data_IF_211243639486
#
_entry.id   IF_211243639486
#
_cell.length_a   1.000
_cell.length_b   1.000
_cell.length_c   1.000
_cell.angle_alpha   90.00
_cell.angle_beta   90.00
_cell.angle_gamma   90.00
#
_symmetry.space_group_name_H-M   'P 1'
#
loop_
_entity.id
_entity.type
_entity.pdbx_description
1 polymer ?
#
# COMPACT_ATOMS: atom_id res chain seq x y z
N UNK A 1 -23.82 32.25 37.95
CA UNK A 1 -22.45 31.43 37.62
C UNK A 1 -22.74 32.00 36.09
N UNK A 2 -21.53 32.85 35.35
CA UNK A 2 -22.03 32.38 33.79
C UNK A 2 -21.65 31.38 32.94
N UNK A 3 -22.16 31.63 31.67
CA UNK A 3 -22.18 30.25 30.69
C UNK A 3 -20.72 30.16 30.48
N UNK A 4 -19.77 31.01 30.47
CA UNK A 4 -18.32 30.67 30.57
C UNK A 4 -17.71 30.04 31.53
N UNK A 5 -18.09 30.32 32.73
CA UNK A 5 -17.53 29.76 33.57
C UNK A 5 -18.09 27.97 33.96
N UNK A 6 -18.92 27.75 33.44
CA UNK A 6 -19.43 26.27 33.12
C UNK A 6 -18.81 25.66 32.05
N UNK A 7 -18.57 26.12 30.64
CA UNK A 7 -17.79 25.48 30.00
C UNK A 7 -16.11 25.41 30.15
N UNK A 8 -15.28 26.33 31.13
CA UNK A 8 -14.28 26.26 31.80
C UNK A 8 -14.18 25.01 32.53
N UNK A 9 -15.19 24.87 33.72
CA UNK A 9 -15.17 23.60 34.63
C UNK A 9 -15.24 22.66 34.04
N UNK A 10 -16.04 22.38 32.60
CA UNK A 10 -16.24 21.32 31.54
C UNK A 10 -15.08 20.83 31.07
N UNK A 11 -14.36 21.56 30.41
CA UNK A 11 -13.34 21.41 29.93
C UNK A 11 -11.98 21.18 30.51
N UNK A 12 -11.95 22.19 32.10
CA UNK A 12 -11.24 21.28 33.14
C UNK A 12 -11.46 19.91 33.54
N UNK A 13 -12.70 19.36 33.65
CA UNK A 13 -12.78 17.89 33.96
C UNK A 13 -12.81 16.86 32.72
N UNK A 14 -12.55 17.61 31.50
CA UNK A 14 -12.43 16.30 30.49
C UNK A 14 -11.22 16.29 30.25
N UNK A 15 -10.27 17.41 30.53
CA UNK A 15 -8.86 17.44 30.12
C UNK A 15 -8.52 16.65 31.73
N UNK A 16 -8.66 16.83 32.65
CA UNK A 16 -8.03 15.79 33.82
C UNK A 16 -8.31 14.26 33.93
N UNK A 17 -9.58 13.75 33.09
CA UNK A 17 -9.84 12.33 32.70
C UNK A 17 -9.26 11.88 31.49
N UNK A 18 -9.06 12.99 30.64
CA UNK A 18 -8.02 12.17 29.70
C UNK A 18 -6.12 12.50 29.91
N UNK A 19 -5.59 12.96 30.99
CA UNK A 19 -4.78 12.94 30.88
C UNK A 19 -4.11 11.81 32.59
N UNK A 20 -4.88 11.30 32.69
CA UNK A 20 -5.00 9.70 33.79
C UNK A 20 -5.49 8.96 33.61
N UNK A 21 -4.37 8.09 32.79
CA UNK A 21 -4.97 6.82 32.51
C UNK A 21 -4.44 6.06 33.73
N UNK A 22 -5.28 5.95 34.83
CA UNK A 22 -5.00 4.48 35.46
C UNK A 22 -5.89 3.50 35.34
N UNK A 23 -4.90 2.73 34.84
CA UNK A 23 -5.34 1.18 34.94
C UNK A 23 -5.72 0.65 36.30
N UNK A 24 -6.94 0.89 36.47
CA UNK A 24 -6.88 -0.44 37.25
C UNK A 24 -7.02 -2.10 37.07
N UNK A 25 -6.40 -2.59 37.64
CA UNK A 25 -5.82 -3.85 37.49
C UNK A 25 -7.03 -4.97 37.95
N UNK A 26 -7.78 -5.51 37.16
CA UNK A 26 -8.95 -6.29 37.14
C UNK A 26 -7.94 -7.70 37.67
N UNK A 27 -8.00 -8.56 38.97
CA UNK A 27 -7.63 -9.21 38.99
C UNK A 27 -7.91 -10.59 38.32
N UNK A 28 -6.86 -11.34 37.80
CA UNK A 28 -6.96 -12.63 36.23
C UNK A 28 -7.08 -12.14 34.96
N UNK A 29 -6.77 -11.69 34.78
CA UNK A 29 -6.34 -10.96 33.29
C UNK A 29 -4.71 -11.50 33.33
N UNK A 30 -4.42 -11.89 32.29
CA UNK A 30 -2.73 -12.41 32.19
C UNK A 30 -2.04 -10.68 31.52
N UNK A 31 -1.33 -10.40 31.99
CA UNK A 31 -0.44 -9.03 31.74
C UNK A 31 0.02 -8.73 31.01
N UNK A 32 -0.16 -7.77 30.06
CA UNK A 32 0.40 -7.47 28.76
C UNK A 32 2.16 -7.28 29.26
N UNK A 33 2.75 -8.39 28.24
CA UNK A 33 4.30 -8.68 28.48
C UNK A 33 4.87 -7.05 28.19
N UNK A 34 5.67 -6.14 29.24
CA UNK A 34 6.11 -5.21 28.74
C UNK A 34 7.31 -5.64 27.98
N UNK A 35 6.82 -4.76 26.41
CA UNK A 35 8.17 -5.06 25.70
C UNK A 35 9.16 -4.29 26.42
N UNK A 36 10.07 -4.54 26.87
CA UNK A 36 11.29 -3.93 26.97
C UNK A 36 11.94 -3.24 25.79
N UNK A 37 11.98 -1.97 25.38
CA UNK A 37 12.28 -1.39 24.52
C UNK A 37 13.89 -1.52 24.20
N UNK A 38 14.27 -2.65 23.76
CA UNK A 38 15.08 -2.88 22.82
C UNK A 38 14.87 -1.84 21.62
N UNK A 39 15.09 -0.96 21.54
CA UNK A 39 15.33 -0.50 20.06
C UNK A 39 16.36 -2.13 19.41
N UNK A 40 15.56 -2.57 18.86
CA UNK A 40 16.15 -3.10 17.68
C UNK A 40 15.82 -2.65 16.36
N UNK A 41 16.98 -2.37 15.71
CA UNK A 41 16.57 -1.84 14.28
C UNK A 41 16.22 -2.74 13.95
N UNK A 42 14.51 -2.97 13.55
CA UNK A 42 13.86 -3.74 13.15
C UNK A 42 14.29 -3.47 11.29
N UNK A 43 14.93 -4.80 10.81
CA UNK A 43 15.47 -4.81 9.45
C UNK A 43 14.17 -5.16 9.11
N UNK A 44 13.05 -3.82 8.13
CA UNK A 44 12.09 -4.44 7.92
C UNK A 44 11.99 -4.88 6.84
N UNK A 45 11.80 -6.26 6.47
CA UNK A 45 11.93 -7.22 5.68
C UNK A 45 10.94 -7.12 4.41
N UNK A 46 10.08 -6.06 5.33
CA UNK A 46 8.73 -5.67 4.00
C UNK A 46 8.39 -4.20 4.04
N UNK A 47 8.40 -3.49 3.36
CA UNK A 47 8.29 -2.08 2.80
C UNK A 47 7.10 -1.38 2.50
N UNK A 48 6.91 -0.32 2.83
CA UNK A 48 5.55 0.70 1.81
C UNK A 48 6.14 1.47 1.38
N UNK A 49 6.24 1.31 -0.01
CA UNK A 49 6.66 2.51 -0.78
C UNK A 49 6.20 3.98 -1.12
N UNK A 50 5.26 3.56 -1.17
CA UNK A 50 4.28 4.70 -1.86
C UNK A 50 2.86 4.38 -2.33
N UNK A 51 1.83 5.29 -2.75
CA UNK A 51 1.42 5.12 -3.74
C UNK A 51 1.26 6.11 -4.56
N UNK A 52 0.09 6.09 -5.93
CA UNK A 52 -0.05 6.94 -7.24
C UNK A 52 -1.47 6.40 -7.52
N UNK A 53 -1.72 7.43 -7.86
CA UNK A 53 -3.09 7.74 -8.83
C UNK A 53 -3.87 6.29 -9.37
N UNK A 54 -4.88 6.15 -8.95
CA UNK A 54 -5.93 4.76 -9.23
C UNK A 54 -5.73 4.13 -8.01
N UNK A 55 -5.94 4.61 -6.83
CA UNK A 55 -6.17 3.50 -5.72
C UNK A 55 -4.64 2.60 -5.78
N UNK A 56 -3.39 2.96 -6.24
CA UNK A 56 -2.56 2.65 -6.39
C UNK A 56 -1.65 1.95 -5.12
N UNK A 57 -1.20 1.08 -4.81
CA UNK A 57 0.08 1.09 -3.79
C UNK A 57 0.97 0.03 -3.79
N UNK A 58 2.53 0.65 -4.00
CA UNK A 58 3.39 -0.28 -4.12
C UNK A 58 3.93 -0.42 -2.68
N UNK A 59 4.31 -2.18 -2.54
CA UNK A 59 5.28 -2.71 -1.63
C UNK A 59 6.39 -3.40 -2.04
N UNK A 60 7.23 -3.54 -0.99
CA UNK A 60 8.18 -4.53 -1.23
C UNK A 60 8.67 -5.53 -0.07
N UNK A 61 8.94 -6.36 -0.35
CA UNK A 61 9.60 -8.28 0.43
C UNK A 61 10.67 -8.27 0.06
N UNK A 62 11.49 -7.56 1.48
CA UNK A 62 13.00 -7.98 0.48
C UNK A 62 13.45 -9.65 1.47
N UNK A 63 14.28 -10.46 0.82
CA UNK A 63 14.36 -11.75 1.27
C UNK A 63 13.08 -12.72 1.52
N UNK A 64 12.66 -12.70 0.29
CA UNK A 64 11.25 -13.40 0.28
C UNK A 64 11.30 -14.56 0.80
N UNK A 65 10.39 -15.55 1.60
CA UNK A 65 10.55 -16.73 1.65
C UNK A 65 10.10 -17.83 0.44
N UNK A 66 10.85 -18.53 0.58
CA UNK A 66 10.39 -19.48 -0.45
C UNK A 66 9.13 -20.39 -0.66
N UNK A 67 8.75 -20.40 0.60
CA UNK A 67 7.41 -20.87 0.82
C UNK A 67 6.08 -20.23 0.35
N UNK A 68 6.32 -18.39 0.10
CA UNK A 68 5.45 -18.01 0.04
C UNK A 68 5.53 -18.05 -1.41
N UNK A 69 7.06 -18.28 -2.34
CA UNK A 69 6.86 -18.07 -3.65
C UNK A 69 6.46 -19.32 -4.46
N UNK A 70 6.43 -20.54 -3.24
CA UNK A 70 6.03 -21.54 -4.23
C UNK A 70 4.25 -21.60 -4.34
N UNK A 71 4.07 -20.39 -3.24
CA UNK A 71 2.46 -20.48 -3.03
C UNK A 71 1.63 -19.48 -3.86
N UNK A 72 2.70 -18.63 -4.49
CA UNK A 72 2.30 -17.95 -5.49
C UNK A 72 2.40 -18.56 -6.82
N UNK A 73 2.87 -19.78 -6.70
CA UNK A 73 3.38 -20.50 -7.92
C UNK A 73 4.52 -19.30 -8.67
N UNK A 74 5.24 -18.66 -8.03
CA UNK A 74 6.51 -17.72 -8.42
C UNK A 74 8.00 -18.67 -9.10
N UNK A 75 9.22 -18.43 -9.62
CA UNK A 75 10.29 -19.28 -9.83
C UNK A 75 11.03 -18.63 -8.07
N UNK A 76 11.54 -19.47 -7.60
CA UNK A 76 12.78 -19.71 -5.84
C UNK A 76 13.70 -18.46 -6.34
N UNK A 77 14.40 -18.16 -7.80
CA UNK A 77 15.25 -17.59 -8.15
C UNK A 77 15.18 -16.01 -7.36
N UNK A 78 14.04 -15.72 -7.30
CA UNK A 78 14.00 -14.06 -7.08
C UNK A 78 14.31 -14.01 -5.23
N UNK A 79 15.18 -13.39 -4.72
CA UNK A 79 15.22 -12.76 -3.53
C UNK A 79 14.35 -11.61 -3.12
N UNK A 80 13.96 -11.07 -3.72
CA UNK A 80 13.06 -9.66 -3.55
C UNK A 80 11.53 -9.73 -4.21
N UNK A 81 10.85 -9.42 -4.07
CA UNK A 81 9.68 -8.92 -4.46
C UNK A 81 9.25 -7.45 -4.34
N UNK A 82 8.54 -7.04 -5.77
CA UNK A 82 7.71 -6.08 -5.57
C UNK A 82 6.43 -6.33 -6.00
N UNK A 83 5.88 -5.34 -5.20
CA UNK A 83 3.97 -5.48 -5.55
C UNK A 83 3.83 -4.15 -5.76
N UNK A 84 2.97 -4.40 -6.92
CA UNK A 84 1.93 -3.19 -7.39
C UNK A 84 0.75 -3.33 -7.43
N UNK A 85 0.07 -3.04 -6.28
CA UNK A 85 -1.48 -3.68 -6.85
C UNK A 85 -2.27 -2.03 -6.76
N UNK A 86 -3.60 -2.35 -7.27
CA UNK A 86 -4.47 -1.38 -7.83
C UNK A 86 -5.55 -1.75 -7.84
N UNK A 87 -6.80 -0.81 -8.22
CA UNK A 87 -8.18 -1.04 -7.98
C UNK A 87 -8.69 -0.49 -9.46
N UNK A 88 -7.86 0.26 -10.44
CA UNK A 88 -8.04 0.69 -12.00
C UNK A 88 -7.19 0.65 -12.57
N UNK A 89 -6.85 0.25 -13.74
CA UNK A 89 -6.15 1.27 -14.77
C UNK A 89 -5.36 0.25 -15.19
N UNK A 90 -5.47 -0.75 -15.27
CA UNK A 90 -4.98 -1.95 -15.66
C UNK A 90 -3.76 -1.44 -17.31
N UNK A 91 -4.28 -0.74 -17.96
CA UNK A 91 -3.32 -0.50 -19.00
C UNK A 91 -2.10 0.47 -18.74
N UNK A 92 -2.53 1.71 -17.88
CA UNK A 92 -1.75 2.37 -17.17
C UNK A 92 -0.18 1.45 -16.42
N UNK A 93 -1.01 0.62 -15.43
CA UNK A 93 -0.08 -0.52 -14.63
C UNK A 93 1.15 -1.63 -15.76
N UNK A 94 0.52 -1.59 -16.57
CA UNK A 94 1.74 -2.73 -17.07
C UNK A 94 2.13 -1.86 -18.10
N UNK A 95 2.12 -0.39 -18.41
CA UNK A 95 3.20 0.73 -19.11
C UNK A 95 4.51 0.58 -18.23
N UNK A 96 3.74 1.46 -16.78
CA UNK A 96 4.78 1.72 -15.40
C UNK A 96 5.19 0.05 -15.03
N UNK A 97 5.23 -0.76 -15.47
CA UNK A 97 5.68 -1.93 -15.20
C UNK A 97 6.67 -2.20 -15.90
N UNK A 98 6.29 -1.91 -17.08
CA UNK A 98 7.37 -1.47 -18.80
C UNK A 98 9.14 -0.68 -18.53
N UNK A 99 8.16 0.34 -18.17
CA UNK A 99 9.42 1.36 -17.71
C UNK A 99 10.09 1.29 -16.31
N UNK A 100 9.34 0.44 -15.20
CA UNK A 100 9.94 -0.04 -13.96
C UNK A 100 11.52 -0.81 -14.69
N UNK A 101 11.03 -2.08 -15.08
CA UNK A 101 12.01 -3.30 -15.99
C UNK A 101 13.25 -2.39 -16.64
N UNK A 102 12.90 -1.50 -17.34
CA UNK A 102 13.66 -0.74 -18.21
C UNK A 102 14.96 -0.20 -17.46
N UNK A 103 14.30 0.27 -16.49
CA UNK A 103 15.09 1.14 -15.50
C UNK A 103 15.57 0.74 -14.26
N UNK A 104 15.71 -0.49 -14.44
CA UNK A 104 16.24 -1.53 -13.11
C UNK A 104 16.62 -3.22 -13.11
N UNK A 105 17.12 -3.82 -12.81
CA UNK A 105 17.44 -4.96 -13.10
C UNK A 105 16.49 -5.64 -12.50
N UNK A 106 15.06 -5.65 -12.55
CA UNK A 106 13.49 -6.39 -12.32
C UNK A 106 13.23 -7.19 -13.68
N UNK A 107 12.46 -8.40 -13.10
CA UNK A 107 11.55 -8.58 -14.39
C UNK A 107 10.57 -8.59 -13.82
N UNK A 108 9.18 -8.01 -14.91
CA UNK A 108 7.63 -8.50 -14.13
C UNK A 108 7.58 -9.96 -14.16
N UNK A 109 7.10 -10.80 -13.13
CA UNK A 109 7.04 -11.91 -12.87
C UNK A 109 5.91 -12.37 -12.80
N UNK A 110 4.77 -11.76 -12.19
CA UNK A 110 2.98 -11.98 -12.65
C UNK A 110 2.76 -10.59 -12.93
N UNK A 111 1.63 -10.57 -13.74
CA UNK A 111 0.18 -9.62 -14.03
C UNK A 111 -0.98 -10.42 -13.85
N UNK A 112 -1.69 -10.07 -13.18
CA UNK A 112 -2.90 -10.05 -12.77
C UNK A 112 -4.02 -9.13 -13.12
N UNK A 113 -5.07 -9.63 -13.75
CA UNK A 113 -6.19 -8.88 -14.05
C UNK A 113 -7.34 -9.37 -13.46
N UNK A 114 -7.85 -9.22 -11.82
CA UNK A 114 -9.05 -9.83 -11.48
C UNK A 114 -10.40 -8.75 -11.93
N UNK A 115 -10.48 -9.72 -12.56
CA UNK A 115 -12.01 -9.37 -12.55
C UNK A 115 -13.38 -10.05 -11.75
N UNK A 116 -13.59 -8.68 -11.50
CA UNK A 116 -15.12 -9.05 -10.48
C UNK A 116 -16.20 -9.35 -10.99
N UNK A 117 -16.96 -10.27 -10.91
CA UNK A 117 -17.75 -10.84 -11.83
C UNK A 117 -19.24 -10.45 -10.94
N UNK A 118 -19.48 -9.93 -9.61
CA UNK A 118 -20.73 -9.89 -9.19
C UNK A 118 -20.79 -8.74 -8.69
N UNK A 119 -20.88 -7.72 -9.56
CA UNK A 119 -21.58 -6.30 -9.41
C UNK A 119 -20.30 -5.33 -8.54
N UNK A 120 -19.12 -5.62 -8.60
CA UNK A 120 -18.56 -4.67 -8.13
C UNK A 120 -17.87 -3.72 -9.16
N UNK A 121 -16.81 -2.59 -8.81
CA UNK A 121 -16.26 -2.08 -10.34
C UNK A 121 -15.27 -2.61 -9.97
N UNK A 122 -14.62 -4.07 -9.99
CA UNK A 122 -13.47 -4.64 -9.90
C UNK A 122 -12.76 -4.59 -10.81
N UNK A 123 -12.19 -3.91 -11.37
CA UNK A 123 -11.32 -3.30 -12.39
C UNK A 123 -9.68 -3.02 -11.52
N UNK A 124 -8.99 -4.22 -10.91
CA UNK A 124 -7.82 -3.98 -10.26
C UNK A 124 -6.70 -4.73 -11.13
N UNK A 125 -5.52 -3.91 -10.95
CA UNK A 125 -4.45 -5.07 -11.27
C UNK A 125 -3.41 -5.58 -10.33
N UNK A 126 -2.87 -6.56 -10.10
CA UNK A 126 -1.62 -7.15 -9.13
C UNK A 126 -0.53 -7.30 -9.97
N UNK A 127 0.32 -6.80 -10.42
CA UNK A 127 1.74 -7.00 -10.69
C UNK A 127 2.75 -6.90 -9.95
N UNK A 128 3.46 -8.17 -10.38
CA UNK A 128 4.63 -8.47 -9.44
C UNK A 128 5.84 -8.39 -9.88
N UNK A 129 6.59 -7.73 -9.27
CA UNK A 129 8.14 -7.83 -10.05
C UNK A 129 8.79 -8.45 -8.90
N UNK A 130 10.01 -9.21 -9.70
CA UNK A 130 11.38 -9.78 -9.07
C UNK A 130 12.30 -9.43 -9.41
N UNK A 131 13.60 -9.65 -8.58
CA UNK A 131 14.87 -9.02 -8.58
C UNK A 131 15.61 -9.92 -7.55
N UNK A 132 16.80 -9.99 -7.75
CA UNK A 132 17.95 -10.22 -6.39
C UNK A 132 18.50 -9.28 -5.79
N UNK A 133 18.11 -8.12 -5.74
CA UNK A 133 18.61 -6.81 -4.79
C UNK A 133 17.59 -6.10 -4.38
N UNK A 134 17.00 -5.88 -3.27
CA UNK A 134 16.07 -5.27 -2.92
C UNK A 134 16.31 -3.51 -3.23
N UNK A 135 17.44 -3.08 -3.46
CA UNK A 135 17.06 -1.76 -3.60
C UNK A 135 16.54 -1.60 -5.67
N UNK A 136 17.07 -2.68 -6.44
CA UNK A 136 17.04 -2.71 -7.54
C UNK A 136 15.38 -2.84 -7.59
N UNK A 137 14.60 -3.55 -6.92
CA UNK A 137 12.87 -4.34 -6.71
C UNK A 137 12.72 -2.92 -6.00
N UNK A 138 13.04 -2.13 -5.32
CA UNK A 138 12.45 -1.05 -4.47
C UNK A 138 12.59 0.40 -5.74
N UNK A 139 13.60 0.70 -6.20
CA UNK A 139 13.48 1.46 -7.20
C UNK A 139 12.69 1.41 -8.46
N UNK A 140 12.29 -0.22 -8.22
CA UNK A 140 11.48 0.01 -9.58
C UNK A 140 10.06 -0.27 -9.49
N UNK A 141 9.54 -0.33 -8.51
CA UNK A 141 8.49 0.20 -7.83
C UNK A 141 8.19 1.44 -7.70
N UNK A 142 9.24 2.22 -7.17
CA UNK A 142 8.93 3.80 -7.08
C UNK A 142 8.87 4.18 -8.44
N UNK A 143 9.76 3.98 -9.27
CA UNK A 143 9.26 4.02 -10.89
C UNK A 143 7.99 3.93 -11.20
N UNK A 144 7.51 2.93 -11.14
CA UNK A 144 6.44 2.50 -11.77
C UNK A 144 5.46 3.26 -11.01
N UNK A 145 5.38 3.63 -9.98
CA UNK A 145 4.16 4.95 -8.90
C UNK A 145 4.50 6.10 -9.40
N UNK A 146 5.90 6.43 -10.07
CA UNK A 146 6.08 7.83 -10.71
C UNK A 146 5.17 8.27 -12.02
N UNK A 147 5.60 6.54 -12.82
CA UNK A 147 5.40 6.42 -14.37
C UNK A 147 3.53 6.83 -14.31
N UNK A 148 3.02 6.05 -12.98
CA UNK A 148 1.34 5.91 -13.16
C UNK A 148 1.08 7.39 -12.91
N UNK A 149 1.61 8.52 -12.03
CA UNK A 149 0.90 9.40 -11.91
C UNK A 149 1.30 10.53 -13.66
N UNK A 150 2.65 10.13 -14.08
CA UNK A 150 2.38 10.24 -15.75
C UNK A 150 1.37 9.99 -16.77
N UNK A 151 1.11 8.80 -16.37
CA UNK A 151 0.51 8.07 -17.19
C UNK A 151 -1.30 7.72 -17.26
N UNK A 152 -1.73 8.37 -16.23
CA UNK A 152 -3.40 8.55 -16.36
C UNK A 152 -3.98 9.89 -16.63
N UNK A 153 -3.01 10.53 -16.89
CA UNK A 153 -3.27 11.89 -17.78
C UNK A 153 -4.43 12.69 -17.42
N UNK A 154 -4.75 13.56 -18.49
CA UNK A 154 -5.32 14.60 -18.01
C UNK A 154 -7.37 13.53 -18.06
N UNK A 155 -8.25 14.40 -17.19
CA UNK A 155 -9.72 14.12 -17.38
C UNK A 155 -10.58 14.32 -18.53
N UNK A 156 -10.77 12.82 -19.56
CA UNK A 156 -11.25 13.57 -21.15
C UNK A 156 -13.02 13.18 -20.93
N UNK A 157 -13.56 14.00 -21.63
CA UNK A 157 -14.96 14.24 -21.39
C UNK A 157 -15.63 14.27 -23.26
N UNK A 158 -16.77 13.61 -23.06
CA UNK A 158 -17.31 13.94 -24.04
C UNK A 158 -18.88 14.48 -24.28
N UNK A 159 -19.25 14.62 -25.38
CA UNK A 159 -20.86 15.70 -25.37
C UNK A 159 -21.73 14.96 -24.62
N UNK A 160 -21.87 13.71 -24.29
CA UNK A 160 -22.88 12.92 -23.59
C UNK A 160 -22.63 13.10 -21.98
N UNK A 161 -21.73 13.71 -21.27
CA UNK A 161 -21.35 13.78 -20.27
C UNK A 161 -20.64 12.94 -19.58
N UNK A 162 -19.98 11.89 -20.47
CA UNK A 162 -19.34 10.94 -19.26
C UNK A 162 -17.74 11.54 -19.49
N UNK A 163 -17.30 11.32 -17.89
CA UNK A 163 -15.99 11.69 -17.78
C UNK A 163 -15.02 10.25 -17.43
N UNK A 164 -13.88 10.32 -17.94
CA UNK A 164 -13.04 9.58 -18.09
C UNK A 164 -11.66 9.76 -17.86
N UNK A 165 -10.64 9.13 -17.04
CA UNK A 165 -9.35 9.25 -17.34
C UNK A 165 -8.73 9.10 -18.56
N UNK A 166 -7.37 9.79 -18.99
CA UNK A 166 -7.39 9.05 -20.50
C UNK A 166 -7.19 7.31 -20.93
N UNK A 167 -5.99 7.04 -19.72
CA UNK A 167 -5.57 6.03 -19.35
C UNK A 167 -6.85 5.18 -18.94
N UNK A 168 -7.80 5.01 -18.62
CA UNK A 168 -8.70 4.04 -18.02
C UNK A 168 -8.64 3.00 -18.47
N UNK A 169 -8.43 1.78 -18.77
CA UNK A 169 -8.87 0.67 -19.47
C UNK A 169 -9.93 0.01 -18.78
N UNK A 170 -11.00 0.36 -19.30
CA UNK A 170 -11.92 -0.65 -18.87
C UNK A 170 -11.98 -2.10 -19.56
N UNK A 171 -11.92 -3.04 -18.59
CA UNK A 171 -11.82 -4.65 -18.92
C UNK A 171 -13.02 -4.82 -19.45
#
# INVERSE_FOLDING_TARGET
>A
MSSNELVEQIMAQVIARVATPEQQAIPGQPQPIRETAMAEKSCSLTEFVGTAIGDTLGLVIANVDTALLDAMKLEKRYRSIGILGARTGAGPHIMAADEAVKATNTEVVSIELPRDTKGGAGHGSLIILGGNDVSDVKRGIEVALKELDRTFGDVYGNEAGHIELQYTARA
#
